data_IF_869147977606
#
_entry.id   IF_869147977606
#
_cell.length_a   1.000
_cell.length_b   1.000
_cell.length_c   1.000
_cell.angle_alpha   90.00
_cell.angle_beta   90.00
_cell.angle_gamma   90.00
#
_symmetry.space_group_name_H-M   'P 1'
#
loop_
_entity.id
_entity.type
_entity.pdbx_description
1 polymer ?
#
# COMPACT_ATOMS: atom_id res chain seq x y z
N UNK A 1 19.19 19.80 -10.61
CA UNK A 1 18.11 20.56 -9.84
C UNK A 1 18.30 20.22 -8.41
N UNK A 2 18.88 20.29 -7.76
CA UNK A 2 18.50 19.37 -6.31
C UNK A 2 17.58 19.75 -5.62
N UNK A 3 17.14 18.60 -5.13
CA UNK A 3 15.82 18.73 -4.71
C UNK A 3 15.56 19.56 -3.63
N UNK A 4 15.05 20.68 -2.92
CA UNK A 4 15.19 21.43 -1.38
C UNK A 4 14.81 20.20 -0.66
N UNK A 5 15.44 20.26 0.40
CA UNK A 5 15.09 19.02 1.96
C UNK A 5 14.07 19.65 2.16
N UNK A 6 12.73 18.99 2.19
CA UNK A 6 12.28 19.43 3.35
C UNK A 6 11.90 18.76 4.67
N UNK A 7 12.13 19.60 5.53
CA UNK A 7 12.19 19.22 6.51
C UNK A 7 10.52 19.15 7.34
N UNK A 8 9.85 18.04 8.23
CA UNK A 8 9.00 17.87 8.61
C UNK A 8 8.72 18.95 9.97
N UNK A 9 7.52 19.30 10.20
CA UNK A 9 6.94 19.83 11.43
C UNK A 9 7.36 19.28 12.22
N UNK A 10 7.31 18.10 12.82
CA UNK A 10 7.23 16.82 13.68
C UNK A 10 8.06 16.07 13.31
N UNK A 11 9.40 15.76 13.91
CA UNK A 11 10.44 15.24 13.80
C UNK A 11 10.17 13.62 13.40
N UNK A 12 8.99 13.37 13.77
CA UNK A 12 8.63 11.92 13.79
C UNK A 12 8.15 11.46 12.03
N UNK A 13 7.54 12.31 11.59
CA UNK A 13 7.12 12.53 10.53
C UNK A 13 8.00 12.99 8.86
N UNK A 14 9.28 13.06 9.49
CA UNK A 14 10.34 13.23 8.39
C UNK A 14 10.98 11.80 7.77
N UNK A 15 10.24 10.51 8.33
CA UNK A 15 10.27 9.60 7.51
C UNK A 15 9.80 9.22 6.18
N UNK A 16 8.36 10.03 6.36
CA UNK A 16 7.46 10.17 4.89
C UNK A 16 7.96 10.62 4.01
N UNK A 17 8.77 12.07 4.12
CA UNK A 17 9.65 12.76 3.40
C UNK A 17 10.30 12.09 3.07
N UNK A 18 11.07 11.98 3.73
CA UNK A 18 12.83 10.87 3.10
C UNK A 18 12.42 9.68 2.18
N UNK A 19 11.26 9.28 2.76
CA UNK A 19 10.78 8.10 1.64
C UNK A 19 10.19 8.41 0.13
N UNK A 20 9.37 10.07 1.16
CA UNK A 20 9.21 10.31 -0.60
C UNK A 20 9.84 10.65 -1.69
N UNK A 21 10.42 11.85 -1.08
CA UNK A 21 11.86 12.06 -1.63
C UNK A 21 13.02 10.80 -2.57
N UNK A 22 12.93 9.52 -1.21
CA UNK A 22 13.52 8.83 -2.33
C UNK A 22 13.25 7.96 -3.42
N UNK A 23 11.92 7.54 -3.13
CA UNK A 23 11.21 6.66 -3.74
C UNK A 23 10.02 6.97 -4.44
N UNK A 24 10.00 8.40 -4.40
CA UNK A 24 8.72 8.97 -5.51
C UNK A 24 7.20 8.48 -4.73
N UNK A 25 6.03 9.40 -5.34
CA UNK A 25 4.94 9.14 -5.02
C UNK A 25 4.63 6.98 -5.46
N UNK A 26 3.27 6.13 -4.55
CA UNK A 26 2.87 5.10 -4.96
C UNK A 26 2.14 5.80 -6.28
N UNK A 27 1.77 5.49 -7.63
CA UNK A 27 1.13 5.34 -8.37
C UNK A 27 -0.30 4.53 -8.26
N UNK A 28 -1.55 4.60 -7.68
CA UNK A 28 -2.40 4.03 -7.85
C UNK A 28 -2.66 3.26 -9.39
N UNK A 29 -3.32 1.96 -9.50
CA UNK A 29 -4.02 1.72 -10.92
C UNK A 29 -5.45 2.06 -11.17
N UNK A 30 -5.70 2.01 -12.19
CA UNK A 30 -7.18 2.30 -12.58
C UNK A 30 -8.06 2.02 -11.47
N UNK A 31 -8.61 1.23 -11.12
CA UNK A 31 -9.72 0.64 -10.69
C UNK A 31 -9.60 1.39 -9.05
N UNK A 32 -8.42 0.97 -8.45
CA UNK A 32 -8.23 2.07 -7.32
C UNK A 32 -8.55 3.18 -7.20
N UNK A 33 -7.96 3.79 -8.28
CA UNK A 33 -7.54 5.10 -8.59
C UNK A 33 -9.49 5.89 -8.55
N UNK A 34 -10.21 5.16 -9.34
CA UNK A 34 -11.56 5.32 -9.31
C UNK A 34 -12.05 5.45 -8.07
N UNK A 35 -11.68 3.90 -7.67
CA UNK A 35 -12.85 3.57 -6.13
C UNK A 35 -12.23 5.15 -5.03
N UNK A 36 -11.14 5.41 -5.24
CA UNK A 36 -10.84 6.52 -3.61
C UNK A 36 -11.31 7.78 -4.29
N UNK A 37 -11.80 7.73 -5.53
CA UNK A 37 -12.24 9.58 -5.93
C UNK A 37 -13.55 9.22 -6.01
N UNK A 38 -14.62 7.94 -6.17
CA UNK A 38 -15.68 8.18 -5.90
C UNK A 38 -16.89 7.36 -5.02
N UNK A 39 -15.90 6.40 -4.35
CA UNK A 39 -16.50 5.89 -2.98
C UNK A 39 -14.87 5.12 -2.19
N UNK A 40 -14.13 6.56 -1.63
CA UNK A 40 -13.32 5.85 -0.95
C UNK A 40 -13.56 4.69 0.56
N UNK A 41 -14.84 4.56 1.10
CA UNK A 41 -14.78 4.18 1.86
C UNK A 41 -15.28 2.73 1.75
N UNK A 42 -15.28 1.97 0.10
CA UNK A 42 -15.39 0.81 -0.74
C UNK A 42 -14.08 0.49 -0.66
N UNK A 43 -12.89 1.50 -0.47
CA UNK A 43 -11.27 0.81 -0.56
C UNK A 43 -10.93 0.13 1.04
N UNK A 44 -11.68 0.84 2.00
CA UNK A 44 -11.74 0.37 3.72
C UNK A 44 -11.75 -0.92 3.48
N UNK A 45 -12.95 -1.57 3.20
CA UNK A 45 -13.50 -2.37 2.97
C UNK A 45 -12.85 -4.08 2.15
N UNK A 46 -12.35 -3.45 1.09
CA UNK A 46 -11.06 -3.72 0.65
C UNK A 46 -9.95 -3.91 1.06
N UNK A 47 -9.67 -3.49 1.65
CA UNK A 47 -8.36 -3.38 2.63
C UNK A 47 -8.37 -4.46 3.75
N UNK A 48 -9.34 -4.35 4.58
CA UNK A 48 -10.12 -4.78 5.74
C UNK A 48 -9.96 -6.52 4.91
N UNK A 49 -10.65 -6.49 4.04
CA UNK A 49 -10.65 -8.33 3.60
C UNK A 49 -8.95 -8.62 3.16
N UNK A 50 -7.98 -8.12 2.55
CA UNK A 50 -6.66 -8.03 2.73
C UNK A 50 -5.90 -8.83 4.05
N UNK A 51 -6.43 -7.45 4.50
CA UNK A 51 -6.15 -7.79 6.29
C UNK A 51 -6.94 -9.33 6.85
N UNK A 52 -7.47 -9.86 6.62
CA UNK A 52 -8.26 -11.41 7.38
C UNK A 52 -7.56 -11.98 6.71
N UNK A 53 -7.15 -11.95 5.18
CA UNK A 53 -6.49 -13.05 4.51
C UNK A 53 -5.23 -13.17 4.65
N UNK A 54 -4.67 -11.92 5.18
CA UNK A 54 -2.96 -11.77 5.40
C UNK A 54 -2.49 -12.42 6.76
N UNK A 55 -3.83 -12.49 7.66
CA UNK A 55 -3.40 -12.96 8.81
C UNK A 55 -3.95 -15.01 8.62
N UNK A 56 -4.58 -15.24 8.40
CA UNK A 56 -4.60 -16.85 7.78
C UNK A 56 -3.64 -17.18 6.32
N UNK A 57 -2.67 -16.51 5.57
CA UNK A 57 -1.68 -17.07 4.99
C UNK A 57 -0.73 -16.49 5.91
N UNK A 58 -0.21 -16.09 7.29
CA UNK A 58 1.23 -15.78 7.48
C UNK A 58 1.96 -16.87 7.71
N UNK A 59 3.09 -16.77 7.49
CA UNK A 59 4.30 -17.92 7.46
C UNK A 59 3.75 -18.78 5.89
N UNK A 60 3.19 -18.71 5.22
CA UNK A 60 2.65 -19.73 4.18
C UNK A 60 4.08 -19.44 3.40
N UNK A 61 4.51 -19.80 2.57
CA UNK A 61 5.93 -20.23 1.40
C UNK A 61 5.25 -19.71 -0.22
N UNK A 62 4.43 -20.14 -0.38
CA UNK A 62 4.14 -19.56 -1.85
C UNK A 62 1.99 -19.41 -1.59
N UNK A 63 1.79 -18.38 -1.94
CA UNK A 63 0.62 -17.75 -2.16
C UNK A 63 0.19 -17.35 -3.51
N UNK A 64 -0.90 -17.26 -4.29
CA UNK A 64 -1.40 -17.09 -5.53
C UNK A 64 -2.79 -16.62 -5.06
N UNK A 65 -3.03 -15.16 -5.74
CA UNK A 65 -4.21 -14.35 -5.89
C UNK A 65 -4.52 -14.35 -7.15
N UNK A 66 -5.54 -14.86 -7.17
CA UNK A 66 -6.45 -14.86 -8.50
C UNK A 66 -7.40 -14.35 -8.39
N UNK A 67 -7.42 -13.34 -9.57
CA UNK A 67 -8.34 -11.77 -10.16
C UNK A 67 -7.38 -10.74 -8.81
N UNK A 68 -6.77 -10.50 -8.93
CA UNK A 68 -6.38 -9.19 -8.18
C UNK A 68 -6.52 -8.02 -8.49
N UNK A 69 -6.97 -7.88 -9.89
CA UNK A 69 -7.17 -6.83 -10.15
C UNK A 69 -5.69 -5.68 -9.95
N UNK A 70 -5.80 -4.61 -10.16
CA UNK A 70 -4.42 -3.44 -10.05
C UNK A 70 -3.83 -4.17 -8.87
N UNK A 71 -4.07 -5.32 -8.22
CA UNK A 71 -2.84 -5.73 -7.11
C UNK A 71 -2.92 -4.67 -5.88
N UNK A 72 -3.32 -3.41 -5.49
CA UNK A 72 -3.14 -2.70 -4.34
C UNK A 72 -2.98 -3.15 -3.17
N UNK A 73 -4.43 -4.04 -3.01
CA UNK A 73 -4.03 -5.17 -1.97
C UNK A 73 -3.27 -5.90 -1.68
N UNK A 74 -2.36 -6.32 -2.36
CA UNK A 74 -1.04 -7.37 -2.45
C UNK A 74 -0.18 -7.41 -1.40
N UNK A 75 0.13 -6.15 -1.13
CA UNK A 75 1.18 -5.83 -0.16
C UNK A 75 0.79 -5.83 1.15
N UNK A 76 -0.08 -5.72 1.36
CA UNK A 76 -0.88 -6.27 2.85
C UNK A 76 -0.60 -7.84 3.59
N UNK A 77 -0.84 -8.52 1.88
CA UNK A 77 -0.42 -9.82 2.36
C UNK A 77 0.79 -10.40 2.21
N UNK A 78 1.29 -9.77 1.01
CA UNK A 78 2.90 -10.09 1.41
C UNK A 78 3.98 -9.98 2.00
N UNK A 79 3.66 -8.69 3.05
CA UNK A 79 4.28 -8.58 4.32
C UNK A 79 4.39 -9.40 5.44
N UNK A 80 3.35 -10.61 5.35
CA UNK A 80 3.20 -11.63 6.46
C UNK A 80 3.43 -13.29 5.76
N UNK A 81 3.57 -13.60 4.38
CA UNK A 81 4.14 -14.27 3.94
C UNK A 81 5.55 -14.92 4.21
N UNK A 82 5.95 -15.90 4.11
CA UNK A 82 7.79 -16.16 4.47
C UNK A 82 8.09 -15.59 2.37
N UNK A 83 9.20 -14.91 2.90
CA UNK A 83 9.96 -14.46 1.40
C UNK A 83 11.52 -14.98 1.31
#
# INVERSE_FOLDING_TARGET
MKPRSIKAKESQNQIQFDTYQKKGPIQLGPWTSHIWRTDPKHLVFVLARYKFCAKMLAGKKEVLEIGCGDAFGVPVVLQTVES
#
